data_IF_523228652052
#
_entry.id   IF_523228652052
#
_cell.length_a   1.000
_cell.length_b   1.000
_cell.length_c   1.000
_cell.angle_alpha   90.00
_cell.angle_beta   90.00
_cell.angle_gamma   90.00
#
_symmetry.space_group_name_H-M   'P 1'
#
loop_
_entity.id
_entity.type
_entity.pdbx_description
1 polymer ?
#
# COMPACT_ATOMS: atom_id res chain seq x y z
N UNK A 1 -4.23 4.31 -64.70
CA UNK A 1 -5.67 3.22 -64.83
C UNK A 1 -4.52 1.82 -63.93
N UNK A 2 -6.13 1.49 -63.33
CA UNK A 2 -5.50 -0.19 -63.19
C UNK A 2 -4.87 -0.44 -61.84
N UNK A 3 -5.30 -1.11 -60.86
CA UNK A 3 -6.49 -1.16 -60.47
C UNK A 3 -6.14 -2.11 -59.02
N UNK A 4 -6.94 -1.96 -57.77
CA UNK A 4 -6.72 -3.00 -56.37
C UNK A 4 -6.48 -4.37 -56.76
N UNK A 5 -5.52 -4.63 -55.64
CA UNK A 5 -5.64 -5.55 -55.02
C UNK A 5 -5.34 -5.66 -52.99
N UNK A 6 -6.68 -5.73 -52.41
CA UNK A 6 -6.76 -5.72 -51.26
C UNK A 6 -7.01 -7.28 -50.95
N UNK A 7 -6.41 -8.40 -50.02
CA UNK A 7 -6.49 -9.73 -49.98
C UNK A 7 -6.99 -9.40 -48.19
N UNK A 8 -8.26 -9.98 -47.96
CA UNK A 8 -8.22 -9.60 -46.66
C UNK A 8 -8.95 -11.10 -46.47
N UNK A 9 -7.63 -11.83 -45.29
CA UNK A 9 -7.71 -13.30 -44.74
C UNK A 9 -8.16 -13.09 -43.25
N UNK A 10 -9.16 -14.00 -43.57
CA UNK A 10 -10.44 -14.20 -42.87
C UNK A 10 -10.39 -15.34 -42.06
N UNK A 11 -9.68 -15.62 -41.16
CA UNK A 11 -9.73 -17.41 -41.04
C UNK A 11 -10.38 -17.43 -39.37
N UNK A 12 -11.66 -18.18 -39.67
CA UNK A 12 -12.23 -18.77 -38.50
C UNK A 12 -12.01 -20.18 -38.11
N UNK A 13 -11.38 -20.14 -36.79
CA UNK A 13 -11.38 -21.31 -35.89
C UNK A 13 -13.04 -21.55 -35.35
N UNK A 14 -13.68 -22.89 -36.10
CA UNK A 14 -14.70 -23.27 -35.33
C UNK A 14 -14.35 -24.53 -33.97
N UNK A 15 -14.43 -23.79 -32.95
CA UNK A 15 -14.31 -25.15 -31.89
C UNK A 15 -15.34 -25.55 -31.60
N UNK A 16 -15.82 -27.31 -32.00
CA UNK A 16 -16.30 -28.00 -31.49
C UNK A 16 -16.97 -28.52 -30.12
N UNK A 17 -17.30 -28.26 -29.64
CA UNK A 17 -17.95 -28.72 -28.78
C UNK A 17 -18.52 -30.19 -28.21
N UNK A 18 -17.38 -30.74 -27.96
CA UNK A 18 -17.97 -32.65 -27.79
C UNK A 18 -18.36 -32.58 -26.15
N UNK A 19 -19.45 -32.72 -25.81
CA UNK A 19 -20.22 -33.23 -24.91
C UNK A 19 -19.65 -34.62 -24.32
N UNK A 20 -19.02 -34.94 -23.21
CA UNK A 20 -18.76 -36.06 -22.57
C UNK A 20 -19.77 -36.66 -21.74
N UNK A 21 -21.10 -37.84 -22.18
CA UNK A 21 -22.36 -38.14 -20.95
C UNK A 21 -21.30 -38.92 -20.04
N UNK A 22 -21.14 -38.65 -18.48
CA UNK A 22 -20.72 -39.87 -17.91
C UNK A 22 -22.15 -40.32 -17.55
N UNK A 23 -22.07 -41.76 -17.64
CA UNK A 23 -23.02 -42.26 -16.92
C UNK A 23 -22.66 -42.85 -15.67
N UNK A 24 -24.28 -42.14 -15.15
CA UNK A 24 -24.01 -42.28 -13.40
C UNK A 24 -24.63 -43.56 -13.24
N UNK A 25 -24.01 -44.66 -12.62
CA UNK A 25 -24.30 -46.06 -12.11
C UNK A 25 -24.45 -45.62 -10.41
N UNK A 26 -25.74 -46.34 -9.78
CA UNK A 26 -26.20 -46.36 -9.03
C UNK A 26 -25.43 -47.12 -8.36
N UNK A 27 -25.17 -46.72 -6.40
CA UNK A 27 -24.32 -47.79 -5.81
C UNK A 27 -24.74 -47.47 -4.00
N UNK A 28 -26.07 -47.61 -3.90
CA UNK A 28 -26.82 -47.63 -3.03
C UNK A 28 -25.31 -47.88 -1.65
N UNK A 29 -24.71 -47.46 -0.51
CA UNK A 29 -24.23 -47.60 0.65
C UNK A 29 -25.13 -46.87 1.98
N UNK A 30 -25.08 -47.17 2.58
CA UNK A 30 -26.24 -47.20 4.05
C UNK A 30 -25.57 -45.64 4.54
N UNK A 31 -26.45 -45.22 5.35
CA UNK A 31 -26.16 -43.77 6.25
C UNK A 31 -25.37 -44.08 7.26
N UNK A 32 -24.39 -43.69 7.67
CA UNK A 32 -23.96 -43.59 9.20
C UNK A 32 -24.19 -41.78 9.26
N UNK A 33 -24.95 -41.56 9.86
CA UNK A 33 -24.94 -40.19 10.90
C UNK A 33 -23.65 -40.26 11.35
N UNK A 34 -22.85 -39.47 10.95
CA UNK A 34 -21.71 -38.99 11.98
C UNK A 34 -21.65 -37.13 11.81
N UNK A 35 -22.57 -36.54 12.65
CA UNK A 35 -22.56 -35.47 13.07
C UNK A 35 -20.68 -34.55 12.73
N UNK A 36 -20.64 -33.85 12.14
CA UNK A 36 -19.26 -33.00 12.01
C UNK A 36 -18.75 -32.29 13.60
N UNK A 37 -18.26 -32.84 14.73
CA UNK A 37 -18.17 -31.78 16.00
C UNK A 37 -17.88 -30.38 15.64
N UNK A 38 -18.90 -29.72 15.87
CA UNK A 38 -19.20 -28.41 16.09
C UNK A 38 -17.88 -28.02 16.82
N UNK A 39 -16.52 -27.63 16.66
CA UNK A 39 -15.76 -27.14 17.41
C UNK A 39 -16.53 -25.79 17.91
N UNK A 40 -16.61 -25.17 18.83
CA UNK A 40 -17.30 -24.18 19.20
C UNK A 40 -15.91 -23.37 20.08
N UNK A 41 -15.29 -22.42 18.46
CA UNK A 41 -14.81 -21.31 19.42
C UNK A 41 -15.17 -20.72 20.80
N UNK A 42 -14.67 -20.44 21.70
CA UNK A 42 -15.42 -19.98 23.08
C UNK A 42 -15.21 -18.20 22.46
N UNK A 43 -16.47 -17.76 22.69
CA UNK A 43 -16.32 -16.82 22.63
C UNK A 43 -16.79 -16.48 24.56
N UNK A 44 -15.12 -14.86 24.70
CA UNK A 44 -15.71 -13.96 25.50
C UNK A 44 -15.40 -14.36 27.35
N UNK A 45 -14.78 -13.46 27.76
CA UNK A 45 -15.14 -13.02 28.81
C UNK A 45 -13.92 -12.27 29.52
N UNK A 46 -13.92 -10.89 30.02
CA UNK A 46 -12.90 -10.29 30.87
C UNK A 46 -11.81 -9.17 30.90
N UNK A 47 -12.72 -7.96 31.03
CA UNK A 47 -12.29 -6.45 31.55
C UNK A 47 -10.58 -6.38 31.38
N UNK A 48 -10.19 -5.41 30.96
CA UNK A 48 -10.54 -3.75 32.03
C UNK A 48 -10.02 -2.60 31.51
N UNK A 49 -10.56 -1.22 31.43
CA UNK A 49 -10.11 -0.29 31.13
C UNK A 49 -9.78 0.55 31.91
N UNK A 50 -8.35 1.03 32.27
CA UNK A 50 -7.76 1.75 33.20
C UNK A 50 -8.34 3.37 32.43
N UNK A 51 -9.04 3.89 33.71
CA UNK A 51 -8.96 5.65 33.33
C UNK A 51 -8.26 6.06 34.34
N UNK A 52 -7.62 7.08 33.52
CA UNK A 52 -6.34 7.79 34.16
C UNK A 52 -6.08 9.00 33.67
N UNK A 53 -6.91 10.42 34.67
CA UNK A 53 -6.44 11.33 34.33
C UNK A 53 -5.21 11.82 34.73
N UNK A 54 -4.37 12.54 33.67
CA UNK A 54 -2.80 12.96 33.46
C UNK A 54 -3.12 14.24 33.87
N UNK A 55 -2.87 14.38 35.54
CA UNK A 55 -3.01 15.87 36.13
C UNK A 55 -1.13 16.69 35.25
N UNK A 56 -0.75 17.61 34.44
CA UNK A 56 0.05 18.05 34.34
C UNK A 56 0.44 19.77 35.27
N UNK A 57 1.28 19.44 35.94
CA UNK A 57 1.55 20.28 36.96
C UNK A 57 3.12 21.05 36.08
N UNK A 58 2.55 22.71 35.41
CA UNK A 58 3.25 23.46 35.51
C UNK A 58 4.32 24.58 36.60
N UNK A 59 5.78 24.26 35.76
CA UNK A 59 6.16 25.27 36.86
C UNK A 59 6.08 26.73 36.23
N UNK A 60 6.14 27.65 37.28
CA UNK A 60 5.99 28.92 36.71
C UNK A 60 7.31 29.44 37.02
N UNK A 61 7.78 30.31 35.60
CA UNK A 61 8.90 30.97 35.91
C UNK A 61 8.51 32.44 35.46
N UNK A 62 8.57 33.41 36.32
CA UNK A 62 8.89 34.53 36.38
C UNK A 62 10.61 35.40 36.29
N UNK A 63 10.11 36.25 35.27
CA UNK A 63 11.30 36.63 35.10
C UNK A 63 11.36 37.73 34.13
N UNK A 64 10.65 39.03 33.97
CA UNK A 64 10.76 40.43 33.40
C UNK A 64 11.79 41.28 33.92
N UNK A 65 12.82 41.57 33.16
CA UNK A 65 13.23 43.22 33.35
C UNK A 65 12.85 43.89 32.35
N UNK A 66 12.10 45.27 32.05
CA UNK A 66 12.67 46.77 31.72
C UNK A 66 12.40 47.05 30.19
N UNK A 67 12.15 48.17 30.11
CA UNK A 67 12.35 48.34 28.54
C UNK A 67 13.37 49.32 27.92
N UNK A 68 13.87 49.73 26.86
CA UNK A 68 14.79 50.19 26.44
C UNK A 68 14.13 50.85 25.13
N UNK A 69 14.78 52.49 25.37
CA UNK A 69 13.82 53.64 24.20
C UNK A 69 14.44 53.04 22.88
N UNK A 70 13.50 53.84 22.15
CA UNK A 70 13.43 54.02 20.77
C UNK A 70 14.36 54.61 19.57
N UNK A 71 15.56 53.88 18.58
CA UNK A 71 15.59 54.87 17.28
C UNK A 71 15.10 55.05 16.34
N UNK A 72 14.71 56.56 16.10
CA UNK A 72 14.83 56.98 14.81
C UNK A 72 14.20 56.37 13.40
N UNK A 73 12.85 57.16 12.94
CA UNK A 73 12.41 57.55 11.99
C UNK A 73 13.64 57.15 10.80
N UNK A 74 14.00 55.99 9.97
CA UNK A 74 14.64 56.02 8.76
C UNK A 74 13.10 55.77 7.57
N UNK A 75 13.04 56.46 6.22
CA UNK A 75 12.57 56.45 5.70
C UNK A 75 11.55 55.37 4.68
N UNK A 76 10.37 55.22 4.62
CA UNK A 76 9.70 54.57 3.53
C UNK A 76 10.68 53.99 2.45
N UNK A 77 10.33 52.46 2.82
CA UNK A 77 10.86 51.43 1.79
C UNK A 77 9.79 51.42 0.65
N UNK A 78 9.93 51.82 -0.42
CA UNK A 78 9.47 51.61 -1.65
C UNK A 78 8.87 50.45 -1.83
N UNK A 79 7.41 50.61 -2.31
CA UNK A 79 6.53 49.38 -2.30
C UNK A 79 7.26 48.49 -3.27
N UNK A 80 7.37 47.07 -2.83
CA UNK A 80 7.99 46.06 -3.32
C UNK A 80 6.46 45.90 -4.49
N UNK A 81 6.72 45.72 -5.32
CA UNK A 81 5.92 45.90 -6.96
C UNK A 81 5.52 44.38 -6.68
N UNK A 82 4.11 44.07 -6.29
CA UNK A 82 3.58 42.40 -6.69
C UNK A 82 3.81 42.12 -8.04
N UNK A 83 4.92 41.49 -8.02
CA UNK A 83 5.30 40.33 -8.65
C UNK A 83 4.39 39.12 -8.00
N UNK A 84 2.89 39.12 -8.31
CA UNK A 84 2.46 38.10 -8.02
C UNK A 84 3.29 36.75 -8.42
N UNK A 85 3.73 36.28 -8.54
CA UNK A 85 4.57 34.91 -8.83
C UNK A 85 3.10 34.22 -8.55
N UNK A 86 3.03 33.28 -9.83
CA UNK A 86 2.00 32.44 -9.62
C UNK A 86 2.88 31.26 -9.41
N UNK A 87 2.64 31.01 -8.32
CA UNK A 87 3.53 29.93 -7.47
C UNK A 87 2.72 28.24 -7.91
N UNK A 88 2.81 28.03 -9.02
CA UNK A 88 2.40 26.35 -9.55
C UNK A 88 2.80 26.17 -8.13
N UNK A 89 1.60 25.57 -7.68
CA UNK A 89 2.07 24.21 -6.91
C UNK A 89 3.31 23.22 -6.94
N UNK A 90 3.57 23.22 -6.55
CA UNK A 90 5.25 22.42 -6.85
C UNK A 90 5.08 21.20 -7.22
N UNK A 91 5.68 19.93 -7.56
CA UNK A 91 5.59 18.37 -7.60
C UNK A 91 5.50 18.22 -6.53
N UNK A 92 4.29 16.72 -6.29
CA UNK A 92 3.56 16.32 -4.91
C UNK A 92 4.94 14.92 -4.72
N UNK A 93 5.35 15.28 -3.60
CA UNK A 93 6.88 14.79 -3.97
C UNK A 93 6.25 13.15 -2.05
N UNK A 94 6.54 12.12 -2.37
CA UNK A 94 6.47 10.61 -1.63
C UNK A 94 7.88 10.15 -1.63
N UNK A 95 8.24 10.45 -0.15
CA UNK A 95 10.31 9.34 -0.65
C UNK A 95 11.07 10.36 -1.49
N UNK A 96 10.63 11.20 -2.00
CA UNK A 96 12.30 11.78 -3.18
C UNK A 96 11.09 11.62 -4.46
N UNK A 97 9.64 10.91 -4.67
CA UNK A 97 9.65 10.57 -6.15
C UNK A 97 8.44 11.33 -6.26
N UNK A 98 8.08 12.11 -7.49
CA UNK A 98 6.99 12.86 -7.74
C UNK A 98 5.72 11.71 -8.07
N UNK A 99 4.37 11.84 -7.67
CA UNK A 99 3.32 11.34 -7.63
C UNK A 99 2.35 12.31 -9.18
N UNK A 100 2.48 10.91 -9.62
CA UNK A 100 1.38 10.98 -10.91
C UNK A 100 0.05 11.96 -10.51
N UNK A 101 -0.81 12.75 -10.97
CA UNK A 101 -2.17 12.66 -10.65
C UNK A 101 -2.71 11.17 -10.65
N UNK A 102 -2.80 10.02 -11.11
CA UNK A 102 -3.34 9.14 -10.70
C UNK A 102 -2.15 8.10 -10.09
N UNK A 103 -2.61 7.75 -8.87
CA UNK A 103 -2.00 6.81 -7.93
C UNK A 103 -2.46 5.83 -7.16
N UNK A 104 -1.74 4.38 -7.42
CA UNK A 104 -2.06 3.66 -6.34
C UNK A 104 -1.05 3.46 -5.08
N UNK A 105 -1.74 3.20 -3.72
CA UNK A 105 -0.49 2.75 -2.80
C UNK A 105 -0.58 1.61 -2.31
N UNK A 106 0.27 1.22 -2.29
CA UNK A 106 0.10 -0.67 -1.87
C UNK A 106 1.66 -0.43 -0.47
N UNK A 107 0.78 -0.47 0.68
CA UNK A 107 1.45 -0.27 1.83
C UNK A 107 1.17 -1.61 3.14
N UNK A 108 2.41 -2.05 3.14
CA UNK A 108 2.69 -3.00 4.15
C UNK A 108 2.41 -3.17 5.69
N UNK A 109 1.43 -3.86 5.85
CA UNK A 109 0.95 -3.44 7.68
C UNK A 109 1.06 -5.54 8.43
N UNK A 110 2.44 -6.10 7.69
CA UNK A 110 1.95 -7.24 8.17
C UNK A 110 2.83 -6.99 9.73
N UNK A 111 2.90 -7.78 10.48
CA UNK A 111 3.62 -8.04 11.51
C UNK A 111 5.11 -7.51 12.08
N UNK A 112 5.91 -7.54 11.07
CA UNK A 112 7.46 -7.10 10.97
C UNK A 112 7.18 -5.14 11.17
N UNK A 113 5.92 -4.92 10.70
CA UNK A 113 6.10 -3.33 10.50
C UNK A 113 6.62 -2.93 12.09
N UNK A 114 6.00 -3.28 12.96
CA UNK A 114 5.72 -3.28 14.39
C UNK A 114 7.27 -2.99 14.62
N UNK A 115 8.38 -3.35 14.30
CA UNK A 115 10.10 -3.27 14.39
C UNK A 115 10.38 -1.59 14.65
N UNK A 116 11.57 -1.32 15.13
CA UNK A 116 11.37 0.20 15.58
C UNK A 116 13.39 -0.12 15.15
N UNK A 117 13.56 -0.57 13.98
CA UNK A 117 15.09 -0.45 13.30
C UNK A 117 14.71 0.97 12.34
N UNK A 118 13.87 2.10 12.49
CA UNK A 118 14.05 3.16 11.33
C UNK A 118 14.66 4.33 12.51
N UNK A 119 15.45 5.29 11.33
CA UNK A 119 15.75 6.54 12.15
C UNK A 119 14.80 7.15 12.36
N UNK A 120 15.05 8.32 13.34
CA UNK A 120 13.98 9.10 14.06
C UNK A 120 13.41 10.09 12.92
N UNK A 121 12.26 10.46 12.76
CA UNK A 121 11.58 11.36 11.77
C UNK A 121 10.51 11.86 12.04
N UNK A 122 10.32 13.28 11.49
CA UNK A 122 9.41 14.10 12.20
C UNK A 122 7.72 13.78 11.71
N UNK A 123 7.01 14.28 12.94
CA UNK A 123 5.75 14.03 12.84
C UNK A 123 5.01 15.23 12.52
N UNK A 124 4.09 15.03 12.30
CA UNK A 124 2.85 15.82 11.33
C UNK A 124 3.11 17.18 12.43
N UNK A 125 3.50 17.21 13.59
CA UNK A 125 3.31 18.88 14.06
C UNK A 125 4.90 19.05 14.46
N UNK A 126 5.62 18.50 13.60
CA UNK A 126 6.93 18.97 13.67
C UNK A 126 8.04 18.84 14.87
N UNK A 127 7.60 17.60 15.61
CA UNK A 127 8.31 16.38 16.62
C UNK A 127 8.57 15.79 15.86
N UNK A 128 10.13 15.96 16.77
CA UNK A 128 10.82 14.35 16.34
C UNK A 128 10.35 13.19 17.77
N UNK A 129 10.29 12.31 16.22
CA UNK A 129 9.78 10.56 16.97
C UNK A 129 11.43 10.12 16.61
N UNK A 130 11.82 9.49 18.20
CA UNK A 130 13.26 8.85 18.13
C UNK A 130 12.79 7.43 18.37
N UNK A 131 13.02 6.46 17.21
CA UNK A 131 13.41 5.05 16.88
C UNK A 131 11.58 5.05 16.66
N UNK A 132 11.17 5.45 15.69
CA UNK A 132 9.66 4.94 15.15
C UNK A 132 9.43 3.72 15.14
N UNK A 133 8.15 3.43 15.10
CA UNK A 133 7.85 2.04 14.36
C UNK A 133 7.65 1.84 12.85
N UNK A 134 8.12 1.33 12.49
CA UNK A 134 8.10 1.11 10.69
C UNK A 134 7.01 1.86 10.28
N UNK A 135 5.57 1.12 10.79
CA UNK A 135 4.80 1.63 10.11
C UNK A 135 3.97 2.86 10.44
N UNK A 136 4.65 3.27 11.90
CA UNK A 136 4.54 4.73 12.20
C UNK A 136 5.27 6.02 11.06
N UNK A 137 6.18 5.53 10.58
CA UNK A 137 7.11 6.05 9.15
C UNK A 137 6.38 6.30 8.31
N UNK A 138 5.68 4.93 7.71
CA UNK A 138 4.52 4.78 6.64
C UNK A 138 3.34 5.77 6.70
N UNK A 139 2.93 6.10 7.93
CA UNK A 139 1.78 6.17 8.66
C UNK A 139 2.10 7.85 8.38
N UNK A 140 3.38 8.33 9.02
CA UNK A 140 3.55 10.15 8.77
C UNK A 140 4.02 10.49 7.57
N UNK A 141 4.73 9.73 6.76
CA UNK A 141 4.74 10.02 5.13
C UNK A 141 2.97 9.89 4.32
N UNK A 142 2.17 8.99 4.67
CA UNK A 142 1.14 9.09 3.84
C UNK A 142 0.51 10.24 4.36
N UNK A 143 0.30 10.70 5.80
CA UNK A 143 -0.15 11.79 5.65
C UNK A 143 0.22 12.84 5.45
N UNK A 144 1.62 13.43 5.97
CA UNK A 144 2.19 14.46 5.30
C UNK A 144 1.95 14.74 3.45
N UNK A 145 1.68 13.72 2.52
CA UNK A 145 1.65 13.75 1.64
C UNK A 145 -0.18 13.92 1.08
N UNK A 146 -0.97 12.99 1.64
CA UNK A 146 -2.52 13.40 1.57
C UNK A 146 -3.20 14.91 2.07
N UNK A 147 -2.20 15.35 2.86
CA UNK A 147 -2.85 16.63 3.13
C UNK A 147 -2.40 17.54 2.48
N UNK A 148 -1.68 17.57 1.01
CA UNK A 148 -1.04 18.40 0.01
C UNK A 148 -1.76 17.67 -1.68
N UNK A 149 -2.69 16.60 -1.31
CA UNK A 149 -3.54 16.63 -2.31
C UNK A 149 -4.96 17.69 -2.27
N UNK A 150 -4.97 17.57 -3.49
CA UNK A 150 -6.55 18.22 -4.05
C UNK A 150 -7.15 17.64 -5.25
N UNK A 151 -8.09 17.92 -5.85
CA UNK A 151 -9.26 17.15 -7.02
C UNK A 151 -8.30 16.90 -8.13
N UNK A 152 -7.37 16.92 -8.62
CA UNK A 152 -6.55 17.10 -9.63
C UNK A 152 -5.88 15.67 -9.49
N UNK A 153 -5.59 14.98 -7.98
CA UNK A 153 -5.42 13.85 -7.90
C UNK A 153 -6.86 12.89 -7.98
N UNK A 154 -6.06 11.70 -8.10
CA UNK A 154 -7.40 10.16 -8.37
C UNK A 154 -6.25 9.31 -7.39
N UNK A 155 -6.55 8.57 -6.47
CA UNK A 155 -6.03 7.74 -5.59
C UNK A 155 -6.83 6.49 -5.14
N UNK A 156 -6.08 5.34 -4.97
CA UNK A 156 -6.43 3.99 -3.95
C UNK A 156 -5.73 4.25 -2.89
N UNK A 157 -5.66 2.88 -1.86
CA UNK A 157 -4.85 2.87 -0.88
C UNK A 157 -4.96 0.99 -0.92
N UNK A 158 -4.18 0.14 -0.83
CA UNK A 158 -4.45 -1.57 -0.72
C UNK A 158 -3.20 -1.26 0.24
N UNK A 159 -4.02 -2.15 1.43
CA UNK A 159 -2.85 -3.03 2.23
C UNK A 159 -2.39 -4.48 2.68
N UNK A 160 -1.16 -4.49 2.94
CA UNK A 160 -0.68 -5.85 2.98
C UNK A 160 -0.94 -6.04 4.20
N UNK A 161 -2.39 -7.22 4.43
CA UNK A 161 -2.58 -7.44 5.71
C UNK A 161 -2.87 -8.74 5.45
N UNK A 162 -2.84 -9.49 5.50
CA UNK A 162 -3.94 -11.06 5.02
C UNK A 162 -3.57 -11.54 6.34
N UNK A 163 -4.58 -11.98 7.42
CA UNK A 163 -5.10 -12.76 8.58
C UNK A 163 -4.68 -14.33 8.37
N UNK A 164 -3.42 -14.67 8.50
CA UNK A 164 -2.92 -16.10 8.71
C UNK A 164 -3.56 -16.54 10.09
N UNK A 165 -4.25 -17.86 10.29
CA UNK A 165 -4.35 -18.18 11.20
C UNK A 165 -3.64 -19.52 10.95
N UNK A 166 -2.55 -19.43 12.12
CA UNK A 166 -0.89 -20.08 12.11
C UNK A 166 -1.92 -21.68 12.44
N UNK A 167 -2.71 -21.97 12.72
CA UNK A 167 -3.32 -23.18 13.41
C UNK A 167 -4.19 -23.70 12.46
N UNK A 168 -4.34 -22.90 10.62
CA UNK A 168 -5.37 -22.94 10.16
C UNK A 168 -4.98 -22.58 8.50
N UNK A 169 -3.86 -22.63 8.20
CA UNK A 169 -3.25 -21.57 7.16
C UNK A 169 -4.37 -22.15 5.76
N UNK A 170 -4.97 -23.13 5.89
CA UNK A 170 -6.00 -23.07 4.53
C UNK A 170 -7.56 -22.40 4.89
N UNK A 171 -7.85 -22.00 5.97
CA UNK A 171 -9.39 -21.70 5.98
C UNK A 171 -10.05 -20.21 5.44
N UNK A 172 -8.37 -19.50 4.98
CA UNK A 172 -8.99 -17.92 4.20
C UNK A 172 -7.76 -17.90 3.17
N UNK A 173 -8.54 -17.63 2.30
CA UNK A 173 -7.25 -16.91 1.18
C UNK A 173 -7.03 -15.11 1.42
N UNK A 174 -5.53 -15.38 1.82
CA UNK A 174 -4.88 -13.73 2.54
C UNK A 174 -6.54 -12.86 1.56
N UNK A 175 -6.58 -12.14 2.37
CA UNK A 175 -7.49 -10.84 1.90
C UNK A 175 -6.83 -9.49 2.13
N UNK A 176 -6.29 -9.16 0.89
CA UNK A 176 -5.83 -7.60 0.94
C UNK A 176 -7.54 -6.68 0.91
N UNK A 177 -7.26 -5.60 1.08
CA UNK A 177 -8.13 -4.70 1.95
C UNK A 177 -7.78 -3.25 0.80
N UNK A 178 -8.59 -2.84 -0.28
CA UNK A 178 -8.82 -1.44 -0.15
C UNK A 178 -9.63 -0.71 0.49
N UNK A 179 -9.10 0.89 0.32
CA UNK A 179 -10.03 1.62 1.26
C UNK A 179 -11.19 1.93 0.07
N UNK A 180 -11.26 2.14 -1.24
CA UNK A 180 -12.52 2.24 -1.67
C UNK A 180 -12.72 0.96 -2.94
N UNK A 181 -11.02 0.43 -3.29
CA UNK A 181 -11.40 -0.71 -4.38
C UNK A 181 -11.37 0.22 -6.18
N UNK A 182 -11.54 1.39 -5.94
CA UNK A 182 -11.30 2.08 -7.41
C UNK A 182 -10.49 3.17 -7.14
N UNK A 183 -10.13 3.71 -7.99
CA UNK A 183 -9.46 5.37 -8.18
C UNK A 183 -10.66 6.33 -7.77
N UNK A 184 -10.01 7.39 -6.52
CA UNK A 184 -11.22 8.17 -6.18
C UNK A 184 -10.34 9.24 -6.05
N UNK A 185 -11.21 10.79 -6.59
CA UNK A 185 -10.76 11.93 -6.55
C UNK A 185 -10.41 12.48 -4.99
N UNK A 186 -9.42 12.83 -5.27
CA UNK A 186 -8.60 13.38 -3.52
C UNK A 186 -9.42 14.99 -3.10
N UNK A 187 -10.66 14.53 -3.14
CA UNK A 187 -11.78 15.74 -2.48
C UNK A 187 -11.64 15.67 -0.99
N UNK A 188 -11.48 17.08 -0.26
CA UNK A 188 -11.50 16.89 1.25
C UNK A 188 -11.80 15.86 1.86
N UNK A 189 -13.42 15.48 1.80
CA UNK A 189 -13.69 14.76 2.67
C UNK A 189 -13.04 13.31 2.48
N UNK A 190 -12.74 12.53 0.79
CA UNK A 190 -12.32 11.22 0.58
C UNK A 190 -10.31 11.22 1.21
N UNK A 191 -9.73 12.93 1.27
CA UNK A 191 -8.91 12.72 2.07
C UNK A 191 -8.69 12.34 3.41
N UNK A 192 -9.70 12.96 4.40
CA UNK A 192 -10.28 12.71 5.41
C UNK A 192 -10.35 11.10 5.53
N UNK A 193 -11.27 10.45 4.95
CA UNK A 193 -11.74 9.08 4.84
C UNK A 193 -10.37 8.42 4.83
N UNK A 194 -9.63 8.22 3.67
CA UNK A 194 -8.50 7.84 3.16
C UNK A 194 -7.26 8.22 4.50
N UNK A 195 -7.19 8.81 5.54
CA UNK A 195 -6.16 9.33 6.22
C UNK A 195 -6.83 8.49 7.69
N UNK A 196 -8.45 8.04 7.85
CA UNK A 196 -8.81 7.53 8.93
C UNK A 196 -8.65 5.86 8.22
N UNK A 197 -8.37 5.60 7.20
CA UNK A 197 -8.36 4.25 6.62
C UNK A 197 -6.53 3.89 7.42
N UNK A 198 -6.02 4.85 6.84
CA UNK A 198 -4.56 4.38 7.40
C UNK A 198 -4.44 4.53 8.49
N UNK A 199 -5.22 5.22 9.49
CA UNK A 199 -5.00 5.14 10.99
C UNK A 199 -5.42 4.27 11.52
N UNK A 200 -6.49 3.67 11.15
CA UNK A 200 -7.60 2.83 11.85
C UNK A 200 -7.22 1.46 12.22
N UNK A 201 -5.89 0.79 11.09
CA UNK A 201 -6.00 -0.72 11.28
C UNK A 201 -4.57 -1.20 11.88
N UNK A 202 -4.01 -2.21 12.84
CA UNK A 202 -3.10 -2.03 13.28
C UNK A 202 -2.23 -3.79 12.58
N UNK A 203 -0.96 -3.75 12.84
CA UNK A 203 -0.54 -4.67 11.85
C UNK A 203 -1.40 -5.99 12.12
N UNK A 204 -1.09 -6.92 10.86
CA UNK A 204 -1.62 -8.44 10.85
C UNK A 204 -0.44 -9.08 10.52
N UNK A 205 -0.72 -10.65 11.13
CA UNK A 205 -0.14 -11.24 10.04
C UNK A 205 0.27 -11.62 8.65
N UNK A 206 1.21 -12.00 8.07
CA UNK A 206 1.25 -12.56 6.60
C UNK A 206 1.78 -11.08 6.02
N UNK A 207 2.52 -11.50 5.08
CA UNK A 207 2.75 -10.24 3.76
C UNK A 207 2.05 -10.75 2.27
N UNK A 208 0.97 -10.16 1.93
CA UNK A 208 -0.01 -11.27 0.44
C UNK A 208 0.49 -10.33 -0.51
N UNK A 209 2.05 -10.02 -0.60
CA UNK A 209 2.14 -9.41 -1.92
C UNK A 209 1.82 -9.86 -3.41
N UNK A 210 1.59 -10.92 -3.72
CA UNK A 210 1.37 -12.03 -5.09
C UNK A 210 -0.01 -11.38 -5.36
N UNK A 211 -1.00 -11.45 -3.98
CA UNK A 211 -2.16 -10.65 -4.79
C UNK A 211 -2.82 -9.42 -4.33
N UNK A 212 -1.83 -8.54 -3.92
CA UNK A 212 -2.03 -7.00 -3.60
C UNK A 212 -1.46 -6.48 -5.12
N UNK A 213 0.12 -6.83 -5.38
CA UNK A 213 0.16 -6.71 -6.62
C UNK A 213 -0.20 -6.82 -8.11
N UNK A 214 -1.02 -8.09 -7.58
CA UNK A 214 -1.81 -8.70 -8.88
C UNK A 214 -3.05 -7.69 -8.84
N UNK A 215 -3.67 -7.43 -7.83
CA UNK A 215 -5.06 -6.43 -7.75
C UNK A 215 -4.63 -5.31 -8.33
N UNK A 216 -3.75 -4.64 -7.86
CA UNK A 216 -3.03 -3.04 -8.01
C UNK A 216 -2.29 -2.93 -9.71
N UNK A 217 -2.07 -4.22 -10.18
CA UNK A 217 -2.16 -4.04 -11.69
C UNK A 217 -3.43 -4.37 -12.51
N UNK A 218 -4.41 -4.52 -12.14
CA UNK A 218 -5.21 -5.31 -13.08
C UNK A 218 -6.97 -4.58 -12.27
N UNK A 219 -7.10 -4.10 -10.86
CA UNK A 219 -8.44 -3.54 -10.65
C UNK A 219 -8.41 -2.33 -11.11
N UNK A 220 -7.08 -1.39 -11.01
CA UNK A 220 -7.36 -0.37 -11.66
C UNK A 220 -7.17 0.42 -12.98
N UNK A 221 -8.10 1.53 -12.97
CA UNK A 221 -7.88 2.13 -14.61
C UNK A 221 -7.13 2.93 -14.82
N UNK A 222 -5.50 2.50 -15.52
CA UNK A 222 -4.48 3.78 -15.59
C UNK A 222 -4.15 3.77 -16.81
N UNK A 223 -5.48 4.30 -17.71
CA UNK A 223 -5.73 4.53 -19.20
C UNK A 223 -4.80 5.60 -19.83
N UNK A 224 -4.93 6.79 -18.81
CA UNK A 224 -4.19 7.99 -18.70
C UNK A 224 -2.71 8.03 -17.97
N UNK A 225 -1.87 7.19 -17.69
CA UNK A 225 -0.98 6.73 -17.26
C UNK A 225 -0.49 7.34 -15.60
N UNK A 226 0.13 7.05 -14.78
CA UNK A 226 0.32 6.97 -13.10
C UNK A 226 1.37 6.28 -12.66
N UNK A 227 1.06 6.07 -11.34
CA UNK A 227 2.42 5.74 -10.30
C UNK A 227 1.73 4.64 -9.86
N UNK A 228 2.44 3.41 -9.36
CA UNK A 228 2.62 2.63 -8.74
C UNK A 228 3.33 2.52 -7.28
N UNK A 229 2.98 2.96 -6.53
CA UNK A 229 4.11 2.98 -5.23
C UNK A 229 3.85 1.78 -4.48
N UNK A 230 4.73 0.91 -4.07
CA UNK A 230 4.63 0.34 -3.24
C UNK A 230 6.10 0.23 -2.22
N UNK A 231 5.29 -0.03 -0.87
CA UNK A 231 6.00 -0.34 0.13
C UNK A 231 5.60 -1.46 0.71
N UNK A 232 7.28 -1.67 1.19
CA UNK A 232 7.19 -3.03 2.19
C UNK A 232 8.76 -3.18 2.80
N UNK A 233 8.14 -3.67 4.22
CA UNK A 233 9.45 -4.31 5.38
C UNK A 233 9.73 -5.55 5.12
N UNK A 234 9.75 -6.61 3.92
CA UNK A 234 9.01 -7.94 4.45
C UNK A 234 9.30 -8.42 2.45
N UNK A 235 9.94 -9.51 2.74
CA UNK A 235 9.90 -10.24 1.15
C UNK A 235 8.57 -10.55 1.26
N UNK A 236 7.58 -11.32 0.42
CA UNK A 236 6.58 -12.03 0.32
C UNK A 236 6.52 -13.37 0.74
N UNK A 237 5.41 -13.60 1.71
CA UNK A 237 5.42 -14.49 2.87
C UNK A 237 4.41 -16.01 1.71
N UNK A 238 4.25 -16.86 1.76
CA UNK A 238 4.10 -18.18 0.96
C UNK A 238 2.42 -18.43 1.05
N UNK A 239 1.79 -17.33 1.77
CA UNK A 239 0.31 -17.76 2.52
C UNK A 239 -0.66 -17.01 1.15
N UNK A 240 -0.54 -16.07 -0.10
CA UNK A 240 -1.14 -15.92 -1.15
C UNK A 240 -1.06 -16.76 -2.26
N UNK A 241 -0.37 -17.65 -2.73
CA UNK A 241 0.22 -18.01 -3.88
C UNK A 241 -0.81 -19.58 -4.05
N UNK A 242 -2.03 -19.43 -5.26
CA UNK A 242 -2.47 -20.58 -5.32
C UNK A 242 -0.92 -21.97 -5.90
N UNK A 243 -1.18 -22.80 -5.11
CA UNK A 243 -0.30 -23.93 -5.46
C UNK A 243 1.15 -23.87 -4.41
N UNK A 244 1.54 -23.54 -3.67
CA UNK A 244 2.60 -23.34 -2.59
C UNK A 244 2.64 -24.42 -2.30
N UNK A 245 3.59 -24.82 -2.77
CA UNK A 245 4.12 -26.77 -2.07
C UNK A 245 4.36 -26.24 -0.66
N UNK A 246 3.76 -27.39 0.06
CA UNK A 246 3.74 -27.65 1.13
C UNK A 246 4.49 -27.25 2.57
N UNK A 247 5.20 -26.28 1.78
CA UNK A 247 6.52 -25.53 2.27
C UNK A 247 6.27 -24.22 3.36
N UNK A 248 7.20 -24.51 4.79
CA UNK A 248 6.44 -23.43 5.96
C UNK A 248 5.98 -22.05 5.35
N UNK A 249 5.22 -21.01 5.79
CA UNK A 249 5.21 -20.11 5.38
C UNK A 249 5.33 -18.79 5.18
N UNK A 250 6.62 -18.63 5.87
CA UNK A 250 7.18 -18.07 6.06
C UNK A 250 8.80 -17.77 5.04
N UNK A 251 9.09 -17.13 4.55
CA UNK A 251 10.20 -16.55 3.66
C UNK A 251 10.45 -17.80 2.80
N UNK A 252 9.97 -17.89 2.22
CA UNK A 252 10.12 -18.82 0.87
C UNK A 252 10.94 -17.92 -0.33
N UNK A 253 12.13 -18.09 -0.30
CA UNK A 253 12.90 -17.84 -2.33
C UNK A 253 11.79 -17.92 -3.17
N UNK A 254 10.86 -19.25 -3.38
CA UNK A 254 10.88 -19.25 -4.24
C UNK A 254 9.23 -18.47 -4.40
N UNK A 255 8.47 -18.29 -3.21
CA UNK A 255 7.40 -16.76 -3.07
C UNK A 255 7.91 -15.30 -3.94
N UNK A 256 9.01 -14.87 -3.55
CA UNK A 256 10.19 -14.40 -4.01
C UNK A 256 10.30 -14.45 -5.78
N UNK A 257 10.81 -15.32 -5.86
CA UNK A 257 10.72 -15.60 -6.96
C UNK A 257 9.17 -15.90 -8.18
N UNK A 258 8.41 -16.27 -7.90
CA UNK A 258 6.66 -16.61 -8.33
C UNK A 258 6.24 -14.67 -8.38
N UNK A 259 6.49 -14.23 -7.41
CA UNK A 259 5.85 -12.90 -7.58
C UNK A 259 7.23 -11.98 -8.64
N UNK A 260 8.55 -12.16 -8.62
CA UNK A 260 9.60 -11.48 -9.28
C UNK A 260 8.89 -11.58 -10.76
N UNK A 261 8.61 -13.01 -11.16
CA UNK A 261 8.23 -13.68 -12.45
C UNK A 261 6.55 -13.26 -12.92
N UNK A 262 5.88 -13.16 -12.20
CA UNK A 262 4.30 -12.89 -12.76
C UNK A 262 3.86 -11.45 -12.29
N UNK A 263 4.68 -10.70 -11.44
CA UNK A 263 4.41 -8.96 -11.82
C UNK A 263 5.19 -8.44 -12.97
N UNK A 264 6.23 -9.18 -13.59
CA UNK A 264 6.67 -8.54 -14.87
C UNK A 264 5.57 -8.42 -15.82
N UNK A 265 4.92 -9.66 -16.08
CA UNK A 265 4.16 -9.85 -17.11
C UNK A 265 2.34 -8.97 -16.84
N UNK A 266 1.85 -8.25 -15.40
CA UNK A 266 1.40 -8.07 -15.06
C UNK A 266 1.17 -6.64 -15.30
N UNK A 267 2.57 -5.89 -15.33
CA UNK A 267 2.87 -4.07 -14.76
C UNK A 267 3.04 -3.91 -16.47
N UNK A 268 4.20 -4.90 -17.27
CA UNK A 268 3.89 -4.64 -18.73
C UNK A 268 3.19 -3.59 -19.46
N UNK A 269 1.95 -4.19 -19.47
CA UNK A 269 0.88 -3.17 -20.05
C UNK A 269 0.61 -2.13 -19.45
N UNK A 270 0.74 -1.70 -17.99
CA UNK A 270 1.03 -0.27 -17.25
C UNK A 270 2.06 0.47 -18.15
N UNK A 271 3.03 -0.43 -17.42
CA UNK A 271 4.22 0.32 -17.90
C UNK A 271 4.20 0.87 -19.60
N UNK A 272 3.93 0.54 -20.63
CA UNK A 272 3.72 0.75 -22.03
C UNK A 272 2.57 2.04 -21.70
N UNK A 273 1.49 2.11 -20.67
CA UNK A 273 0.66 3.30 -20.42
C UNK A 273 1.18 4.42 -19.93
N UNK A 274 2.75 4.32 -19.87
CA UNK A 274 2.99 5.21 -18.79
C UNK A 274 3.31 5.33 -17.27
N UNK A 275 2.96 4.29 -17.05
CA UNK A 275 2.78 4.07 -15.77
C UNK A 275 4.29 3.61 -15.10
N UNK A 276 4.70 4.72 -13.57
CA UNK A 276 5.64 4.27 -12.97
C UNK A 276 5.57 3.49 -11.90
N UNK A 277 6.81 2.67 -11.56
CA UNK A 277 6.84 2.11 -10.22
C UNK A 277 7.62 2.56 -9.24
N UNK A 278 7.47 2.55 -8.26
CA UNK A 278 8.34 2.95 -7.50
C UNK A 278 8.09 1.89 -5.93
N UNK A 279 9.35 1.63 -5.74
CA UNK A 279 9.20 0.72 -4.71
C UNK A 279 10.11 1.16 -3.66
N UNK A 280 9.51 1.41 -1.98
CA UNK A 280 9.94 1.51 -1.23
C UNK A 280 10.08 0.53 -0.01
N UNK A 281 11.47 0.67 0.26
CA UNK A 281 11.83 -0.78 1.69
C UNK A 281 11.91 0.23 3.25
N UNK A 282 11.38 -0.28 3.60
CA UNK A 282 11.50 0.28 5.32
C UNK A 282 11.88 -0.86 5.85
N UNK A 283 13.43 0.06 6.97
CA UNK A 283 13.74 -0.76 8.12
C UNK A 283 15.13 -1.44 7.17
N UNK A 284 16.01 -2.70 8.08
CA UNK A 284 17.03 -2.95 8.28
C UNK A 284 17.03 -4.55 7.44
N UNK A 285 15.99 -5.05 6.95
CA UNK A 285 15.62 -6.67 6.61
C UNK A 285 16.76 -6.88 5.27
N UNK A 286 17.54 -7.72 5.42
CA UNK A 286 18.36 -7.72 3.71
C UNK A 286 17.62 -8.22 2.34
N UNK A 287 16.50 -9.28 2.78
CA UNK A 287 15.87 -9.98 1.91
C UNK A 287 14.75 -8.98 1.59
N UNK A 288 13.83 -8.18 2.34
CA UNK A 288 13.12 -7.64 1.52
C UNK A 288 13.47 -6.24 0.80
N UNK A 289 15.14 -5.87 1.26
CA UNK A 289 15.62 -5.22 0.25
C UNK A 289 16.07 -5.77 -1.05
N UNK A 290 16.59 -6.86 -1.30
CA UNK A 290 17.13 -7.93 -2.51
C UNK A 290 15.35 -8.18 -3.02
N UNK A 291 14.27 -8.21 -2.23
CA UNK A 291 13.06 -8.23 -3.28
C UNK A 291 12.48 -6.27 -3.83
N UNK A 292 12.76 -6.20 -2.69
CA UNK A 292 12.35 -4.72 -3.46
C UNK A 292 13.49 -4.11 -4.76
N UNK A 293 15.00 -4.19 -4.67
CA UNK A 293 15.21 -3.62 -5.59
C UNK A 293 15.43 -4.66 -6.61
N UNK A 294 14.94 -5.91 -6.67
CA UNK A 294 14.63 -7.27 -7.73
C UNK A 294 13.71 -6.67 -8.80
N UNK A 295 12.19 -6.08 -7.77
CA UNK A 295 10.81 -5.60 -8.22
C UNK A 295 10.98 -4.52 -8.89
N UNK A 296 11.93 -3.40 -8.64
CA UNK A 296 11.74 -2.26 -9.08
C UNK A 296 12.83 -2.74 -10.33
N UNK A 297 14.02 -2.92 -10.29
CA UNK A 297 14.81 -2.97 -11.41
C UNK A 297 14.46 -3.79 -12.31
N UNK A 298 13.73 -5.12 -12.38
CA UNK A 298 13.35 -5.77 -13.35
C UNK A 298 12.20 -5.30 -14.13
N UNK A 299 11.58 -3.85 -13.79
CA UNK A 299 10.66 -3.41 -14.26
C UNK A 299 10.48 -2.12 -14.95
N UNK A 300 11.95 -1.75 -14.34
CA UNK A 300 12.07 -0.02 -14.80
C UNK A 300 11.71 0.92 -14.19
N UNK A 301 11.78 0.03 -12.31
CA UNK A 301 10.99 1.15 -11.57
C UNK A 301 12.17 2.02 -10.79
N UNK A 302 11.50 2.87 -9.80
CA UNK A 302 12.51 3.28 -8.90
C UNK A 302 12.93 2.55 -7.62
N UNK A 303 13.61 2.31 -7.00
CA UNK A 303 13.90 1.53 -5.92
C UNK A 303 14.32 2.82 -4.99
N UNK A 304 13.91 3.26 -3.11
CA UNK A 304 13.58 3.95 -2.48
C UNK A 304 14.23 2.97 -1.22
N UNK A 305 15.13 3.55 -0.46
CA UNK A 305 15.36 2.44 0.86
C UNK A 305 15.09 3.60 2.33
N UNK A 306 14.18 3.56 2.81
CA UNK A 306 13.88 4.40 4.43
C UNK A 306 14.67 3.62 5.39
N UNK A 307 16.23 4.21 6.16
CA UNK A 307 16.64 3.65 7.02
C UNK A 307 15.99 4.50 8.40
#
# INVERSE_FOLDING_TARGET
MNLMMAALIATGIAATSAGIIVHAREGSVSAESSQPALVRCGAQDGADAPSGRLLLRMPASDGQPAPQPAPEEGEPPSEPGDSAYDDEPGDLVYHGEALAPTFVWVLDYSGSMSNRDVASTEDQDGNLVSSPQRLQVVRIECMRVLRQLDDRYSFDIIKLAGNVNPDCPNISPPVTKSWRGALTPATPENVESAASYIQAESFQSGTPTWTALNKATHDYDFSDGGSLHVLTDGAPTNLDYPNAPGTKPWQSREAQRTVLRDFAGWFEPLRERGVSLHVIQVGLNPQAEDFAQSLAGNNGGTYTHVR
#
